data_IF_002822235657
#
_entry.id   IF_002822235657
#
_cell.length_a   1.000
_cell.length_b   1.000
_cell.length_c   1.000
_cell.angle_alpha   90.00
_cell.angle_beta   90.00
_cell.angle_gamma   90.00
#
_symmetry.space_group_name_H-M   'P 1'
#
loop_
_entity.id
_entity.type
_entity.pdbx_description
1 polymer ?
#
# COMPACT_ATOMS: atom_id res chain seq x y z
N UNK A 1 -28.20 18.32 -7.51
CA UNK A 1 -27.40 16.92 -6.99
C UNK A 1 -26.13 16.54 -8.41
N UNK A 2 -25.65 16.50 -8.10
CA UNK A 2 -24.23 16.13 -9.14
C UNK A 2 -23.87 14.59 -9.02
N UNK A 3 -23.76 13.80 -9.60
CA UNK A 3 -22.79 12.24 -9.67
C UNK A 3 -21.41 12.96 -9.30
N UNK A 4 -20.30 12.18 -8.82
CA UNK A 4 -18.96 12.13 -8.54
C UNK A 4 -18.80 10.55 -8.11
N UNK A 5 -17.77 10.49 -9.35
CA UNK A 5 -16.69 9.07 -9.32
C UNK A 5 -15.59 10.01 -8.29
N UNK A 6 -15.22 9.71 -7.10
CA UNK A 6 -13.82 9.19 -6.29
C UNK A 6 -13.15 7.94 -6.81
N UNK A 7 -12.22 8.04 -6.76
CA UNK A 7 -10.96 7.07 -6.99
C UNK A 7 -10.09 7.04 -5.91
N UNK A 8 -9.82 6.12 -5.33
CA UNK A 8 -8.53 5.73 -4.29
C UNK A 8 -7.98 4.54 -4.74
N UNK A 9 -6.55 4.64 -4.11
CA UNK A 9 -5.65 3.66 -4.12
C UNK A 9 -4.50 3.67 -2.64
N UNK A 10 -5.49 2.24 -2.11
CA UNK A 10 -4.97 1.52 -0.77
C UNK A 10 -4.15 0.71 -1.39
N UNK A 11 -3.02 1.06 -1.13
CA UNK A 11 -1.50 -0.77 -1.13
C UNK A 11 -1.77 -1.13 -2.68
N UNK A 12 -2.07 -0.25 -3.50
CA UNK A 12 -1.49 -0.59 -5.19
C UNK A 12 -3.34 -1.70 -5.52
N UNK A 13 -4.13 -0.99 -4.77
CA UNK A 13 -5.35 -0.96 -5.21
C UNK A 13 -6.02 -0.52 -5.34
N UNK A 14 -6.76 -0.25 -6.46
CA UNK A 14 -7.73 0.73 -7.06
C UNK A 14 -8.81 0.85 -6.17
N UNK A 15 -9.71 1.58 -5.64
CA UNK A 15 -11.24 1.36 -5.46
C UNK A 15 -12.20 2.89 -6.05
N UNK A 16 -13.49 2.63 -6.04
CA UNK A 16 -14.11 3.25 -6.98
C UNK A 16 -15.27 3.53 -6.12
N UNK A 17 -16.02 4.76 -5.69
CA UNK A 17 -17.24 5.31 -4.53
C UNK A 17 -17.75 6.06 -6.06
N UNK A 18 -18.87 5.78 -5.80
CA UNK A 18 -19.79 6.50 -6.69
C UNK A 18 -21.18 7.06 -5.25
N UNK A 19 -20.84 8.67 -5.57
CA UNK A 19 -21.55 9.24 -4.85
C UNK A 19 -22.49 10.56 -5.37
N UNK A 20 -23.79 10.95 -4.74
CA UNK A 20 -24.65 12.11 -5.31
C UNK A 20 -24.29 13.22 -4.24
N UNK A 21 -23.82 14.40 -4.55
CA UNK A 21 -23.01 15.34 -3.52
C UNK A 21 -23.99 16.85 -4.75
N UNK A 22 -24.11 18.09 -3.70
CA UNK A 22 -23.91 19.14 -3.85
C UNK A 22 -23.18 20.06 -4.36
N UNK A 23 -21.72 19.23 -3.98
CA UNK A 23 -20.39 19.93 -4.32
C UNK A 23 -19.23 19.11 -3.96
N UNK A 24 -17.68 19.09 -5.01
CA UNK A 24 -16.87 18.35 -4.69
C UNK A 24 -16.48 18.33 -3.61
N UNK A 25 -16.68 19.28 -2.46
CA UNK A 25 -16.27 19.20 -1.12
C UNK A 25 -17.27 17.85 0.12
N UNK A 26 -18.54 18.35 -0.56
CA UNK A 26 -19.33 17.21 0.07
C UNK A 26 -19.42 16.01 -0.86
N UNK A 27 -18.95 15.75 -1.48
CA UNK A 27 -18.66 14.12 -2.16
C UNK A 27 -17.38 13.74 -1.86
N UNK A 28 -16.50 14.67 -1.26
CA UNK A 28 -15.47 14.04 -0.78
C UNK A 28 -15.61 13.67 0.74
N UNK A 29 -16.59 14.63 1.76
CA UNK A 29 -16.88 14.38 2.87
C UNK A 29 -17.30 13.11 3.01
N UNK A 30 -18.36 13.07 1.88
CA UNK A 30 -19.77 11.36 2.23
C UNK A 30 -18.80 10.48 1.47
N UNK A 31 -17.52 10.52 0.73
CA UNK A 31 -16.94 9.23 0.60
C UNK A 31 -16.14 9.03 1.61
N UNK A 32 -15.21 9.61 2.33
CA UNK A 32 -14.74 9.58 3.86
C UNK A 32 -15.63 8.51 4.84
N UNK A 33 -16.78 8.93 5.03
CA UNK A 33 -17.70 8.60 5.55
C UNK A 33 -18.12 6.87 5.48
N UNK A 34 -18.22 6.81 4.10
CA UNK A 34 -18.24 5.23 3.37
C UNK A 34 -16.91 4.79 4.06
N UNK A 35 -15.67 5.44 3.60
CA UNK A 35 -15.34 4.50 3.69
C UNK A 35 -14.60 4.26 5.27
N UNK A 36 -15.00 5.08 6.26
CA UNK A 36 -15.14 4.82 7.57
C UNK A 36 -15.93 3.51 7.99
N UNK A 37 -17.36 3.92 7.23
CA UNK A 37 -18.69 2.67 7.34
C UNK A 37 -18.28 1.55 7.26
N UNK A 38 -17.56 1.05 6.29
CA UNK A 38 -17.04 -0.19 4.98
C UNK A 38 -15.97 -0.66 5.76
N UNK A 39 -15.02 0.26 6.40
CA UNK A 39 -13.46 -0.85 6.65
C UNK A 39 -13.93 -1.03 7.60
N UNK A 40 -13.08 -2.17 8.25
CA UNK A 40 -12.80 -2.73 9.39
C UNK A 40 -11.47 -3.35 9.69
N UNK A 41 -10.91 -2.71 10.68
CA UNK A 41 -9.65 -3.47 10.96
C UNK A 41 -9.79 -5.33 11.58
N UNK A 42 -9.34 -5.80 10.94
CA UNK A 42 -9.07 -7.65 10.86
C UNK A 42 -8.16 -7.81 11.68
N UNK A 43 -7.11 -7.33 11.67
CA UNK A 43 -5.51 -7.50 12.10
C UNK A 43 -5.15 -6.49 12.34
N UNK A 44 -4.16 -5.97 13.72
CA UNK A 44 -3.28 -5.77 13.32
C UNK A 44 -1.59 -6.33 13.54
N UNK A 45 -0.66 -5.93 13.24
CA UNK A 45 0.58 -6.85 13.44
C UNK A 45 1.63 -5.92 13.43
N UNK A 46 2.93 -5.89 14.26
CA UNK A 46 4.11 -5.42 13.96
C UNK A 46 4.44 -5.72 12.68
N UNK A 47 5.25 -5.64 11.43
CA UNK A 47 6.19 -6.18 10.57
C UNK A 47 7.37 -6.29 11.05
N UNK A 48 7.40 -7.54 11.97
CA UNK A 48 8.67 -7.95 12.07
C UNK A 48 9.51 -7.56 10.63
N UNK A 49 10.85 -6.40 10.82
CA UNK A 49 11.88 -5.74 9.60
C UNK A 49 12.50 -7.36 8.97
N UNK A 50 11.72 -7.74 8.27
CA UNK A 50 12.39 -8.55 7.15
C UNK A 50 13.86 -7.89 6.65
N UNK A 51 14.98 -8.42 7.79
CA UNK A 51 16.49 -7.59 6.84
C UNK A 51 15.95 -8.71 5.70
N UNK A 52 16.23 -7.59 4.75
CA UNK A 52 16.50 -8.36 3.53
C UNK A 52 17.36 -9.05 3.12
N UNK A 53 17.46 -10.50 3.14
CA UNK A 53 18.62 -11.28 3.22
C UNK A 53 20.09 -10.98 2.20
N UNK A 54 20.73 -10.13 2.37
CA UNK A 54 21.61 -10.03 1.80
C UNK A 54 23.14 -10.99 1.81
N UNK A 55 22.60 -11.59 2.40
CA UNK A 55 23.69 -12.47 2.59
C UNK A 55 24.25 -13.72 1.61
N UNK A 56 22.95 -13.80 0.64
CA UNK A 56 23.42 -14.90 -0.53
C UNK A 56 24.45 -14.25 -1.66
N UNK A 57 24.52 -13.18 -1.77
CA UNK A 57 25.09 -12.24 -3.25
C UNK A 57 27.03 -12.26 -2.70
N UNK A 58 26.51 -11.51 -1.16
CA UNK A 58 27.86 -11.32 -0.47
C UNK A 58 28.95 -12.28 -0.07
N UNK A 59 28.43 -13.89 0.16
CA UNK A 59 29.02 -14.78 0.47
C UNK A 59 29.73 -15.65 -0.76
N UNK A 60 29.03 -14.96 -2.09
CA UNK A 60 29.71 -15.98 -3.65
C UNK A 60 31.03 -15.22 -4.15
N UNK A 61 30.75 -13.62 -3.91
CA UNK A 61 31.35 -12.60 -4.00
C UNK A 61 32.61 -12.81 -3.11
N UNK A 62 32.61 -13.06 -2.36
CA UNK A 62 34.28 -13.39 -0.92
C UNK A 62 34.51 -14.37 -1.42
N UNK A 63 33.82 -15.94 -1.98
CA UNK A 63 34.28 -17.03 -2.60
C UNK A 63 35.03 -16.64 -3.96
N UNK A 64 34.50 -16.35 -4.82
CA UNK A 64 35.28 -15.65 -6.11
C UNK A 64 36.49 -14.81 -6.12
N UNK A 65 36.32 -13.77 -4.57
CA UNK A 65 37.56 -13.00 -4.55
C UNK A 65 38.66 -13.88 -4.57
N UNK A 66 38.87 -15.04 -3.30
CA UNK A 66 39.86 -15.80 -2.71
C UNK A 66 40.31 -16.83 -3.86
N UNK A 67 39.39 -16.85 -4.77
CA UNK A 67 39.75 -18.42 -5.91
C UNK A 67 40.92 -17.52 -6.60
N UNK A 68 40.59 -16.28 -7.11
CA UNK A 68 41.38 -15.45 -7.78
C UNK A 68 42.84 -14.80 -7.55
N UNK A 69 43.13 -15.06 -5.83
CA UNK A 69 43.85 -14.40 -5.28
C UNK A 69 45.28 -15.49 -4.98
N UNK A 70 44.81 -16.73 -5.48
CA UNK A 70 46.15 -17.77 -5.41
C UNK A 70 46.20 -18.44 -7.08
#
# INVERSE_FOLDING_TARGET
MMKYVIKLEINGIEFQIKTLAGSEREAKDKAWDVIIERTSFISIRPEAIMEVNRSFSQKMVTGFKSALLF
#
